data_IF_992933613435
#
_entry.id   IF_992933613435
#
_cell.length_a   1.000
_cell.length_b   1.000
_cell.length_c   1.000
_cell.angle_alpha   90.00
_cell.angle_beta   90.00
_cell.angle_gamma   90.00
#
_symmetry.space_group_name_H-M   'P 1'
#
loop_
_entity.id
_entity.type
_entity.pdbx_description
1 polymer ?
#
# COMPACT_ATOMS: atom_id res chain seq x y z
N UNK A 1 12.36 -5.68 36.53
CA UNK A 1 12.88 -6.47 35.75
C UNK A 1 12.77 -5.67 34.94
N UNK A 2 13.45 -5.56 33.72
CA UNK A 2 13.49 -4.27 32.33
C UNK A 2 12.72 -4.78 31.22
N UNK A 3 11.45 -3.59 31.35
CA UNK A 3 10.33 -3.98 30.55
C UNK A 3 11.20 -3.48 28.66
N UNK A 4 11.51 -4.53 28.05
CA UNK A 4 12.28 -4.22 26.46
C UNK A 4 11.44 -3.91 25.62
N UNK A 5 10.91 -2.31 26.07
CA UNK A 5 10.09 -1.95 25.27
C UNK A 5 10.85 -1.65 24.18
N UNK A 6 10.86 -1.78 22.52
CA UNK A 6 11.31 -2.01 21.02
C UNK A 6 11.26 -0.51 21.22
N UNK A 7 11.86 0.37 20.98
CA UNK A 7 11.86 1.50 21.01
C UNK A 7 12.29 2.21 18.99
N UNK A 8 10.86 2.06 18.37
CA UNK A 8 11.17 2.09 16.98
C UNK A 8 11.56 3.93 17.11
N UNK A 9 12.97 4.12 17.39
CA UNK A 9 13.37 5.37 16.34
C UNK A 9 13.46 5.75 15.32
N UNK A 10 12.12 6.57 15.43
CA UNK A 10 11.53 7.70 14.10
C UNK A 10 12.93 7.62 12.93
N UNK A 11 14.34 7.57 13.25
CA UNK A 11 14.84 8.33 12.79
C UNK A 11 16.69 7.57 12.78
N UNK A 12 16.58 6.51 12.46
CA UNK A 12 17.03 6.03 12.23
C UNK A 12 17.44 5.52 10.58
N UNK A 13 18.30 6.54 9.82
CA UNK A 13 18.70 6.59 8.51
C UNK A 13 20.18 5.69 9.05
N UNK A 14 19.76 4.69 8.06
CA UNK A 14 20.98 3.49 8.29
C UNK A 14 21.78 4.19 7.94
N UNK A 15 22.76 4.36 9.14
CA UNK A 15 24.50 4.84 8.80
C UNK A 15 25.11 3.26 8.95
N UNK A 16 25.54 3.35 7.57
CA UNK A 16 26.71 2.35 6.92
C UNK A 16 27.24 1.47 7.92
N UNK A 17 26.28 0.18 7.93
CA UNK A 17 26.95 -0.79 8.81
C UNK A 17 28.12 -1.21 7.67
N UNK A 18 29.31 -1.31 8.35
CA UNK A 18 30.48 -1.78 7.48
C UNK A 18 30.02 -3.57 6.51
N UNK A 19 29.95 -3.66 5.57
CA UNK A 19 29.94 -4.55 4.98
C UNK A 19 29.02 -5.74 3.92
N UNK A 20 28.01 -4.43 3.10
CA UNK A 20 27.85 -5.31 2.21
C UNK A 20 27.76 -4.35 0.95
N UNK A 21 28.62 -4.69 -0.07
CA UNK A 21 28.88 -4.15 -1.82
C UNK A 21 27.64 -4.61 -2.86
N UNK A 22 27.32 -3.55 -2.86
CA UNK A 22 25.72 -3.58 -3.62
C UNK A 22 26.27 -2.42 -4.49
N UNK A 23 25.10 -2.04 -5.93
CA UNK A 23 26.01 -0.99 -6.77
C UNK A 23 25.70 0.47 -6.26
N UNK A 24 26.54 1.41 -6.55
CA UNK A 24 26.83 2.42 -5.65
C UNK A 24 26.13 3.58 -6.12
N UNK A 25 24.75 3.37 -6.46
CA UNK A 25 23.91 4.68 -6.86
C UNK A 25 22.94 4.51 -6.83
N UNK A 26 22.13 4.14 -5.61
CA UNK A 26 20.43 4.33 -5.89
C UNK A 26 20.46 5.43 -4.63
N UNK A 27 19.14 6.16 -4.69
CA UNK A 27 19.24 6.67 -4.09
C UNK A 27 17.71 6.45 -2.50
N UNK A 28 18.40 6.44 -1.74
CA UNK A 28 17.43 5.72 -0.81
C UNK A 28 16.42 6.41 0.02
N UNK A 29 15.30 6.69 -0.01
CA UNK A 29 13.62 6.75 0.75
C UNK A 29 14.45 6.22 2.08
N UNK A 30 13.90 7.12 3.34
CA UNK A 30 13.05 6.60 4.89
C UNK A 30 12.45 5.88 3.99
N UNK A 31 12.04 4.46 5.14
CA UNK A 31 11.34 3.57 5.21
C UNK A 31 9.86 3.63 5.89
N UNK A 32 9.92 4.57 6.68
CA UNK A 32 8.71 5.24 7.33
C UNK A 32 8.37 6.72 6.15
N UNK A 33 8.76 7.43 5.68
CA UNK A 33 8.47 7.88 4.41
C UNK A 33 7.65 7.19 3.23
N UNK A 34 8.22 6.07 2.68
CA UNK A 34 7.87 4.96 1.69
C UNK A 34 6.76 4.39 2.27
N UNK A 35 5.98 3.95 3.37
CA UNK A 35 5.58 3.69 4.10
C UNK A 35 4.21 4.48 3.93
N UNK A 36 4.07 5.72 4.41
CA UNK A 36 3.57 6.60 4.69
C UNK A 36 3.16 7.61 3.22
N UNK A 37 3.83 7.66 2.63
CA UNK A 37 3.67 7.93 0.71
C UNK A 37 2.49 6.47 0.41
N UNK A 38 2.73 5.43 0.22
CA UNK A 38 1.90 4.20 -0.27
C UNK A 38 0.54 4.49 0.86
N UNK A 39 0.47 4.20 1.77
CA UNK A 39 -0.49 4.64 2.60
C UNK A 39 -1.64 5.58 2.35
N UNK A 40 -0.54 6.41 1.44
CA UNK A 40 -1.46 7.98 1.53
C UNK A 40 -1.94 7.76 0.03
N UNK A 41 -1.31 7.34 -1.08
CA UNK A 41 -1.83 7.24 -2.23
C UNK A 41 -2.80 5.98 -2.24
N UNK A 42 -3.11 5.01 -1.42
CA UNK A 42 -4.00 4.24 -1.33
C UNK A 42 -4.90 4.25 -0.57
N UNK A 43 -5.58 5.81 0.40
CA UNK A 43 -6.38 6.16 0.88
C UNK A 43 -6.94 7.29 -0.56
N UNK A 44 -6.16 7.57 -1.04
CA UNK A 44 -6.76 9.25 -2.20
C UNK A 44 -7.26 8.21 -3.52
N UNK A 45 -7.08 6.74 -3.60
CA UNK A 45 -7.83 6.43 -4.70
C UNK A 45 -9.41 5.06 -4.52
N UNK A 46 -8.52 4.66 -2.57
CA UNK A 46 -9.90 3.69 -1.94
C UNK A 46 -11.17 3.99 -2.50
N UNK A 47 -11.89 5.16 -2.86
CA UNK A 47 -13.24 5.18 -3.28
C UNK A 47 -12.98 5.41 -4.27
N UNK A 48 -12.34 5.15 -5.64
CA UNK A 48 -12.45 5.07 -7.02
C UNK A 48 -11.95 3.38 -7.38
N UNK A 49 -12.13 2.51 -6.12
CA UNK A 49 -11.81 0.96 -6.95
C UNK A 49 -13.07 0.34 -6.25
N UNK A 50 -13.39 -0.11 -7.41
CA UNK A 50 -14.76 -0.72 -7.38
C UNK A 50 -14.45 -2.11 -6.86
N UNK A 51 -13.74 -2.58 -6.44
CA UNK A 51 -13.10 -4.18 -5.77
C UNK A 51 -13.80 -3.89 -4.17
N UNK A 52 -12.92 -2.30 -3.83
CA UNK A 52 -13.31 -1.82 -2.44
C UNK A 52 -14.64 -1.02 -1.97
N UNK A 53 -15.36 -0.59 -3.14
CA UNK A 53 -16.44 -0.12 -2.69
C UNK A 53 -17.36 -0.50 -3.33
N UNK A 54 -17.54 -1.34 -4.00
CA UNK A 54 -18.56 -1.86 -4.76
C UNK A 54 -19.17 -0.92 -5.76
N UNK A 55 -19.97 -1.73 -6.56
CA UNK A 55 -20.14 -0.62 -7.92
C UNK A 55 -21.94 -1.43 -7.77
N UNK A 56 -23.07 -0.46 -7.85
CA UNK A 56 -24.58 -0.46 -8.82
C UNK A 56 -24.38 -1.85 -9.71
N UNK A 57 -25.52 -3.01 -9.40
CA UNK A 57 -25.07 -3.41 -10.85
C UNK A 57 -25.49 -3.01 -12.39
N UNK A 58 -26.00 -1.88 -12.66
CA UNK A 58 -26.06 -0.95 -13.69
C UNK A 58 -24.38 -0.87 -14.28
N UNK A 59 -23.64 -0.41 -13.92
CA UNK A 59 -22.03 0.25 -13.00
C UNK A 59 -21.08 -1.18 -14.09
N UNK A 60 -21.87 -2.50 -13.17
CA UNK A 60 -20.97 -3.41 -13.18
C UNK A 60 -20.98 -4.13 -14.59
N UNK A 61 -19.35 -4.10 -15.39
CA UNK A 61 -19.15 -4.64 -16.48
C UNK A 61 -19.64 -6.03 -16.47
N UNK A 62 -19.58 -6.44 -15.31
CA UNK A 62 -19.51 -8.33 -15.24
C UNK A 62 -20.76 -8.48 -15.06
N UNK A 63 -21.92 -7.71 -14.76
CA UNK A 63 -22.78 -7.72 -14.42
C UNK A 63 -23.59 -9.15 -15.54
N UNK A 64 -24.39 -10.43 -14.76
CA UNK A 64 -24.66 -11.31 -15.52
C UNK A 64 -26.06 -10.94 -16.54
N UNK A 65 -26.14 -11.08 -17.87
CA UNK A 65 -27.38 -10.01 -18.84
C UNK A 65 -28.48 -11.05 -18.18
N UNK A 66 -29.38 -9.95 -17.82
CA UNK A 66 -30.97 -10.40 -17.90
C UNK A 66 -31.33 -11.07 -19.46
N UNK A 67 -31.24 -12.25 -19.31
CA UNK A 67 -32.24 -12.54 -20.23
C UNK A 67 -33.28 -13.03 -19.66
N UNK A 68 -34.38 -12.47 -20.28
CA UNK A 68 -35.59 -12.05 -19.75
C UNK A 68 -36.35 -13.67 -20.68
N UNK A 69 -36.60 -14.92 -19.86
CA UNK A 69 -37.22 -16.12 -20.39
C UNK A 69 -38.56 -15.88 -20.72
N UNK A 70 -39.27 -15.81 -21.88
CA UNK A 70 -40.68 -15.45 -22.00
C UNK A 70 -40.68 -17.43 -22.18
N UNK A 71 -41.04 -17.56 -20.93
CA UNK A 71 -42.21 -18.36 -20.96
C UNK A 71 -43.99 -18.27 -21.45
#
# INVERSE_FOLDING_TARGET
>A
GVEHKMKILPNRTWAHLPGTLGPTTLKRIQVSQAAADSKQFGLQNAQHDPVLTGVSSGTNPFRPQKVCSFL
#
